data_IF_400898374580
#
_entry.id   IF_400898374580
#
_cell.length_a   1.000
_cell.length_b   1.000
_cell.length_c   1.000
_cell.angle_alpha   90.00
_cell.angle_beta   90.00
_cell.angle_gamma   90.00
#
_symmetry.space_group_name_H-M   'P 1'
#
loop_
_entity.id
_entity.type
_entity.pdbx_description
1 polymer ?
#
# COMPACT_ATOMS: atom_id res chain seq x y z
N UNK A 1 -12.04 -41.57 60.04
CA UNK A 1 -12.97 -41.83 58.93
C UNK A 1 -13.42 -39.85 59.00
N UNK A 2 -13.38 -39.44 60.47
CA UNK A 2 -13.88 -37.63 60.69
C UNK A 2 -12.97 -36.98 59.94
N UNK A 3 -11.72 -36.78 59.93
CA UNK A 3 -10.74 -36.02 59.40
C UNK A 3 -10.59 -35.64 57.89
N UNK A 4 -10.83 -36.49 57.11
CA UNK A 4 -10.78 -36.92 55.15
C UNK A 4 -12.35 -36.17 54.65
N UNK A 5 -13.38 -36.27 55.99
CA UNK A 5 -14.71 -35.35 55.61
C UNK A 5 -14.32 -34.00 56.02
N UNK A 6 -14.02 -33.66 56.55
CA UNK A 6 -13.61 -32.06 56.87
C UNK A 6 -12.78 -31.39 55.58
N UNK A 7 -11.70 -31.91 55.42
CA UNK A 7 -10.98 -31.79 54.64
C UNK A 7 -11.54 -31.50 52.82
N UNK A 8 -12.38 -32.85 52.69
CA UNK A 8 -12.93 -32.83 51.34
C UNK A 8 -13.90 -31.26 51.32
N UNK A 9 -14.64 -31.41 52.63
CA UNK A 9 -15.70 -30.31 52.62
C UNK A 9 -15.13 -28.59 52.73
N UNK A 10 -13.56 -28.27 53.37
CA UNK A 10 -12.70 -27.20 53.10
C UNK A 10 -12.97 -26.80 51.58
N UNK A 11 -11.91 -28.48 51.25
CA UNK A 11 -11.43 -28.36 49.68
C UNK A 11 -12.92 -27.84 48.56
N UNK A 12 -13.84 -28.32 49.02
CA UNK A 12 -15.26 -28.02 47.84
C UNK A 12 -15.20 -26.45 48.38
N UNK A 13 -15.17 -25.91 49.66
CA UNK A 13 -15.64 -24.36 49.77
C UNK A 13 -14.35 -23.43 49.39
N UNK A 14 -13.48 -23.98 49.30
CA UNK A 14 -12.20 -22.94 48.61
C UNK A 14 -12.64 -23.15 47.04
N UNK A 15 -13.21 -24.79 46.30
CA UNK A 15 -13.35 -24.73 44.91
C UNK A 15 -14.51 -23.28 44.74
N UNK A 16 -15.80 -23.84 45.39
CA UNK A 16 -16.75 -22.79 45.03
C UNK A 16 -16.31 -21.26 45.47
N UNK A 17 -15.75 -20.74 46.36
CA UNK A 17 -15.02 -19.29 46.48
C UNK A 17 -14.30 -18.89 45.40
N UNK A 18 -13.23 -19.74 44.41
CA UNK A 18 -12.76 -19.26 43.54
C UNK A 18 -13.56 -19.53 42.05
N UNK A 19 -14.82 -19.79 42.12
CA UNK A 19 -15.51 -19.72 41.56
C UNK A 19 -16.98 -18.34 41.15
N UNK A 20 -16.69 -17.40 42.13
CA UNK A 20 -17.50 -16.23 42.52
C UNK A 20 -16.42 -15.25 42.29
N UNK A 21 -15.22 -15.73 41.78
CA UNK A 21 -14.13 -14.31 40.83
C UNK A 21 -15.07 -13.52 39.70
N UNK A 22 -16.20 -12.45 40.16
CA UNK A 22 -16.77 -11.64 39.70
C UNK A 22 -15.48 -10.91 38.62
N UNK A 23 -15.62 -11.39 37.40
CA UNK A 23 -14.66 -10.46 36.59
C UNK A 23 -15.92 -9.15 36.43
N UNK A 24 -15.87 -8.34 37.05
CA UNK A 24 -16.55 -7.23 36.27
C UNK A 24 -16.42 -6.51 35.35
N UNK A 25 -17.26 -6.74 34.10
CA UNK A 25 -16.60 -6.12 32.92
C UNK A 25 -16.23 -4.70 33.41
N UNK A 26 -14.35 -4.55 33.10
CA UNK A 26 -13.99 -3.06 33.44
C UNK A 26 -15.06 -2.21 32.00
N UNK A 27 -15.85 -1.66 32.63
CA UNK A 27 -16.62 -0.72 31.49
C UNK A 27 -15.71 0.76 31.54
N UNK A 28 -14.54 1.30 30.54
CA UNK A 28 -14.14 2.35 30.45
C UNK A 28 -15.68 3.09 29.94
N UNK A 29 -15.68 4.17 30.67
CA UNK A 29 -16.01 5.04 30.28
C UNK A 29 -15.58 5.59 29.51
N UNK A 30 -15.31 5.76 28.19
CA UNK A 30 -15.13 6.43 27.20
C UNK A 30 -15.99 7.62 27.34
N UNK A 31 -15.29 8.94 28.35
CA UNK A 31 -16.07 9.84 28.17
C UNK A 31 -15.88 10.29 26.30
N UNK A 32 -17.03 10.86 26.27
CA UNK A 32 -17.63 10.75 24.46
C UNK A 32 -16.69 11.87 23.95
N UNK A 33 -15.88 11.54 23.19
CA UNK A 33 -15.03 12.56 22.42
C UNK A 33 -15.85 12.99 21.29
N UNK A 34 -16.33 14.22 22.07
CA UNK A 34 -17.12 15.50 21.44
C UNK A 34 -15.74 15.78 19.99
N UNK A 35 -14.51 15.52 21.07
CA UNK A 35 -13.71 15.93 19.92
C UNK A 35 -12.89 15.23 19.04
N UNK A 36 -13.23 15.10 17.75
CA UNK A 36 -13.02 14.93 16.66
C UNK A 36 -11.29 15.33 16.42
N UNK A 37 -10.17 14.67 16.97
CA UNK A 37 -9.23 15.67 16.53
C UNK A 37 -8.73 15.42 15.02
N UNK A 38 -8.54 16.42 13.98
CA UNK A 38 -7.77 16.67 13.22
C UNK A 38 -6.51 15.76 13.31
N UNK A 39 -6.17 15.28 12.20
CA UNK A 39 -4.53 14.10 11.42
C UNK A 39 -4.49 14.86 10.66
N UNK A 40 -3.28 15.15 10.55
CA UNK A 40 -2.27 16.18 9.85
C UNK A 40 -0.42 15.01 9.51
N UNK A 41 -0.57 14.64 8.12
CA UNK A 41 0.29 13.60 8.15
C UNK A 41 1.18 14.19 6.88
N UNK A 42 2.24 13.82 6.65
CA UNK A 42 3.49 14.27 5.09
C UNK A 42 4.51 14.86 5.92
N UNK A 43 5.48 14.97 4.96
CA UNK A 43 6.88 15.55 5.18
C UNK A 43 6.64 16.69 4.30
N UNK A 44 7.59 17.02 4.55
CA UNK A 44 7.97 18.47 3.74
C UNK A 44 9.60 18.25 3.00
N UNK A 45 9.06 17.72 1.58
CA UNK A 45 10.45 16.81 0.57
C UNK A 45 10.84 17.84 -0.12
N UNK A 46 12.37 18.33 0.61
CA UNK A 46 12.82 19.34 -0.43
C UNK A 46 13.46 19.02 -1.89
N UNK A 47 13.18 19.52 -2.44
CA UNK A 47 13.73 19.47 -3.88
C UNK A 47 12.54 18.28 -4.95
N UNK A 48 10.97 18.36 -4.63
CA UNK A 48 10.74 17.45 -5.14
C UNK A 48 9.14 17.82 -5.09
N UNK A 49 8.46 16.80 -5.12
CA UNK A 49 6.69 17.10 -4.85
C UNK A 49 6.49 16.84 -3.32
N UNK A 50 5.59 17.84 -2.14
CA UNK A 50 5.43 17.62 -0.71
C UNK A 50 4.02 16.96 -0.93
N UNK A 51 3.29 15.95 -0.23
CA UNK A 51 1.89 16.02 -0.47
C UNK A 51 1.61 15.56 1.37
N UNK A 52 0.96 17.09 1.73
CA UNK A 52 0.07 16.86 3.02
C UNK A 52 -1.13 16.08 3.46
N UNK A 53 -1.35 15.14 4.16
CA UNK A 53 -2.83 14.53 4.01
C UNK A 53 -3.44 15.08 5.15
N UNK A 54 -4.63 15.31 5.20
CA UNK A 54 -5.32 15.73 6.15
C UNK A 54 -6.60 14.96 6.67
N UNK A 55 -6.80 14.47 7.67
CA UNK A 55 -7.98 13.40 7.72
C UNK A 55 -9.01 13.63 9.12
N UNK A 56 -10.03 12.63 9.66
CA UNK A 56 -10.06 12.80 10.69
C UNK A 56 -10.13 11.45 11.94
N UNK A 57 -10.60 11.52 13.11
CA UNK A 57 -10.76 10.42 13.87
C UNK A 57 -11.82 10.11 13.31
N UNK A 58 -12.57 8.68 13.27
CA UNK A 58 -13.51 8.51 13.42
C UNK A 58 -13.68 7.65 14.37
N UNK A 59 -14.93 7.39 15.27
CA UNK A 59 -14.65 6.53 16.46
C UNK A 59 -15.33 4.98 15.48
N UNK A 60 -14.90 4.02 16.51
CA UNK A 60 -15.25 3.33 15.53
C UNK A 60 -16.33 1.98 15.53
N UNK A 61 -17.18 2.50 16.13
CA UNK A 61 -19.13 2.43 16.32
C UNK A 61 -19.41 3.47 15.26
N UNK A 62 -19.13 4.64 15.24
CA UNK A 62 -19.40 5.46 13.91
C UNK A 62 -19.17 4.93 12.32
N UNK A 63 -18.10 3.75 12.16
CA UNK A 63 -18.13 2.83 11.17
C UNK A 63 -18.62 1.85 10.76
N UNK A 64 -19.89 1.68 12.08
CA UNK A 64 -20.42 -0.02 12.24
C UNK A 64 -21.97 0.58 11.99
N UNK A 65 -22.21 2.18 12.42
CA UNK A 65 -23.71 2.46 12.51
C UNK A 65 -24.08 1.87 11.03
N UNK A 66 -25.01 0.87 10.62
CA UNK A 66 -25.83 0.15 9.54
C UNK A 66 -26.39 2.02 9.29
N UNK A 67 -26.45 1.43 7.82
CA UNK A 67 -27.65 2.84 7.52
C UNK A 67 -28.77 2.60 7.37
N UNK A 68 -29.25 3.16 8.41
CA UNK A 68 -30.48 3.08 8.95
C UNK A 68 -31.58 3.93 7.85
N UNK A 69 -31.88 3.46 6.80
CA UNK A 69 -33.05 4.09 5.73
C UNK A 69 -32.59 3.80 4.75
N UNK A 70 -32.22 2.45 4.05
CA UNK A 70 -31.76 1.68 2.80
C UNK A 70 -33.61 0.75 2.31
N UNK A 71 -34.78 1.32 2.75
CA UNK A 71 -35.82 0.84 2.12
C UNK A 71 -35.44 -0.31 0.54
N UNK A 72 -34.97 -1.86 0.13
CA UNK A 72 -34.44 -2.34 -0.71
C UNK A 72 -34.90 -2.50 -2.15
N UNK A 73 -35.85 -0.95 -2.29
CA UNK A 73 -36.52 -0.97 -3.52
C UNK A 73 -36.23 0.24 -4.31
N UNK A 74 -35.23 0.87 -3.83
CA UNK A 74 -35.22 2.18 -5.00
C UNK A 74 -33.65 2.20 -5.99
N UNK A 75 -33.90 1.75 -6.99
CA UNK A 75 -32.70 1.34 -7.43
C UNK A 75 -32.06 2.98 -8.40
N UNK A 76 -33.11 4.01 -8.14
CA UNK A 76 -33.16 5.34 -9.24
C UNK A 76 -32.55 7.15 -8.41
N UNK A 77 -32.40 6.66 -6.92
CA UNK A 77 -31.35 8.08 -6.48
C UNK A 77 -29.99 7.59 -5.97
N UNK A 78 -29.37 8.36 -7.23
CA UNK A 78 -27.54 8.05 -7.08
C UNK A 78 -27.32 9.44 -6.67
N UNK A 79 -28.06 10.41 -5.88
CA UNK A 79 -27.64 11.43 -4.84
C UNK A 79 -27.51 10.91 -3.36
N UNK A 80 -26.01 10.19 -2.82
CA UNK A 80 -25.76 10.28 -1.23
C UNK A 80 -25.66 11.71 -1.30
N UNK A 81 -26.38 12.11 -0.38
CA UNK A 81 -26.02 13.12 0.04
C UNK A 81 -24.40 12.93 1.24
N UNK A 82 -23.39 13.54 0.83
CA UNK A 82 -22.10 12.95 1.96
C UNK A 82 -22.25 13.58 3.31
N UNK A 83 -22.16 12.43 3.78
CA UNK A 83 -22.16 12.46 5.30
C UNK A 83 -20.75 13.52 6.10
N UNK A 84 -21.17 13.95 7.13
CA UNK A 84 -19.69 14.43 7.33
C UNK A 84 -18.80 13.91 8.07
N UNK A 85 -18.81 12.41 7.84
CA UNK A 85 -17.72 11.16 7.94
C UNK A 85 -17.20 11.44 6.53
N UNK A 86 -18.69 11.44 5.31
CA UNK A 86 -17.67 11.27 3.90
C UNK A 86 -17.06 12.47 3.15
N UNK A 87 -16.77 14.11 4.11
CA UNK A 87 -16.18 14.68 3.67
C UNK A 87 -16.32 15.95 4.77
N UNK A 88 -15.13 15.55 5.52
CA UNK A 88 -15.06 17.00 7.23
C UNK A 88 -15.27 18.03 6.83
N UNK A 89 -14.14 17.97 5.65
CA UNK A 89 -13.78 19.43 5.17
C UNK A 89 -14.39 20.03 4.55
N UNK A 90 -15.20 21.56 4.36
CA UNK A 90 -15.87 22.33 3.40
C UNK A 90 -14.35 23.28 2.95
N UNK A 91 -13.44 23.62 3.69
CA UNK A 91 -12.30 24.41 3.12
C UNK A 91 -10.88 24.02 3.22
N UNK A 92 -9.76 23.76 2.82
CA UNK A 92 -8.54 23.47 3.32
C UNK A 92 -7.11 24.26 2.63
N UNK A 93 -6.61 24.80 2.95
CA UNK A 93 -5.09 25.49 1.86
C UNK A 93 -4.20 25.52 3.17
N UNK A 94 -2.91 25.47 2.42
CA UNK A 94 -2.18 25.52 2.93
C UNK A 94 -0.75 26.30 2.52
N UNK A 95 -0.37 26.22 3.01
CA UNK A 95 1.49 27.23 2.59
C UNK A 95 3.04 26.82 3.23
N UNK A 96 3.53 26.43 2.68
CA UNK A 96 5.08 25.56 3.23
C UNK A 96 5.87 27.60 3.37
N UNK A 97 5.90 27.72 4.41
CA UNK A 97 6.58 29.18 4.54
C UNK A 97 8.42 28.59 5.26
N UNK A 98 9.65 29.46 4.22
CA UNK A 98 10.66 29.67 4.73
C UNK A 98 11.27 30.86 5.50
N UNK A 99 12.02 30.47 6.19
CA UNK A 99 12.72 31.60 7.35
C UNK A 99 13.10 32.95 6.47
N UNK A 100 13.63 32.35 5.21
CA UNK A 100 13.96 33.78 4.27
C UNK A 100 12.63 34.55 3.84
N UNK A 101 11.26 34.24 3.74
CA UNK A 101 10.15 34.45 3.66
C UNK A 101 9.81 33.98 2.45
N UNK A 102 10.42 33.09 1.85
CA UNK A 102 9.93 32.19 0.67
C UNK A 102 8.92 31.70 1.63
N UNK A 103 7.77 31.04 0.48
CA UNK A 103 6.48 30.78 0.48
C UNK A 103 6.31 30.02 -0.25
N UNK A 104 5.09 28.81 -0.64
CA UNK A 104 4.80 27.87 -1.21
C UNK A 104 3.32 27.60 -1.04
N UNK A 105 2.36 27.96 -1.99
CA UNK A 105 0.93 27.77 -1.82
C UNK A 105 0.83 25.95 -2.21
N UNK A 106 0.00 25.31 -1.40
CA UNK A 106 -0.42 23.76 -1.66
C UNK A 106 -1.68 23.73 -2.72
N UNK A 107 -1.79 23.19 -3.87
CA UNK A 107 -3.25 22.59 -4.36
C UNK A 107 -3.76 21.85 -4.19
N UNK A 108 -5.15 21.80 -3.81
CA UNK A 108 -6.14 20.66 -3.31
C UNK A 108 -6.02 19.18 -4.38
N UNK A 109 -5.45 18.61 -4.19
CA UNK A 109 -5.64 17.25 -5.30
C UNK A 109 -6.76 16.37 -4.12
N UNK A 110 -7.87 16.06 -4.84
CA UNK A 110 -9.14 14.93 -4.44
C UNK A 110 -9.37 15.12 -3.10
N UNK A 111 -11.08 15.22 -2.86
CA UNK A 111 -11.61 14.87 -1.97
C UNK A 111 -11.60 13.64 -2.02
N UNK A 112 -11.07 12.54 -1.30
CA UNK A 112 -11.26 11.05 -0.90
C UNK A 112 -12.58 10.96 0.54
N UNK A 113 -13.26 10.09 0.31
CA UNK A 113 -14.50 10.22 1.41
C UNK A 113 -14.24 10.83 3.03
N UNK A 114 -12.72 10.55 3.27
CA UNK A 114 -12.22 10.52 4.72
C UNK A 114 -10.90 11.69 4.84
N UNK A 115 -10.86 11.76 3.51
CA UNK A 115 -9.15 12.54 3.75
C UNK A 115 -9.33 13.85 1.89
N UNK A 116 -8.63 14.68 2.81
CA UNK A 116 -7.86 16.11 1.63
C UNK A 116 -6.23 15.97 1.17
N UNK A 117 -5.74 16.01 0.40
CA UNK A 117 -4.93 15.71 -0.05
C UNK A 117 -4.17 17.39 -0.25
N UNK A 118 -3.13 18.04 0.16
CA UNK A 118 -2.90 19.01 -0.19
C UNK A 118 -1.12 19.01 -0.86
N UNK A 119 -0.97 19.10 -2.10
CA UNK A 119 0.48 19.35 -2.83
C UNK A 119 1.01 20.70 -2.89
N UNK A 120 2.38 20.07 -3.11
CA UNK A 120 2.98 21.51 -3.08
C UNK A 120 4.07 20.79 -3.81
N UNK A 121 4.64 22.15 -5.16
CA UNK A 121 5.93 22.65 -5.46
C UNK A 121 7.10 22.67 -4.35
N UNK A 122 7.72 21.49 -3.99
CA UNK A 122 8.69 22.16 -3.34
C UNK A 122 10.20 21.81 -4.17
N UNK A 123 10.07 21.47 -4.91
CA UNK A 123 11.38 21.57 -5.72
C UNK A 123 12.67 22.76 -5.56
N UNK A 124 12.24 23.81 -5.85
CA UNK A 124 12.88 24.59 -5.75
C UNK A 124 12.96 25.45 -3.97
N UNK A 125 12.57 24.56 -3.14
CA UNK A 125 13.02 25.04 -1.86
C UNK A 125 14.43 24.32 -1.50
N UNK A 126 15.28 25.11 -0.42
CA UNK A 126 16.54 24.95 -0.26
C UNK A 126 16.56 24.13 0.80
N UNK A 127 18.10 23.19 0.79
CA UNK A 127 17.89 22.16 2.33
C UNK A 127 18.75 23.21 3.21
N UNK A 128 19.50 24.62 3.32
CA UNK A 128 20.32 25.14 4.59
C UNK A 128 19.39 26.06 5.26
N UNK A 129 18.09 26.01 5.00
CA UNK A 129 17.05 26.72 6.32
C UNK A 129 16.16 25.79 6.64
N UNK A 130 15.62 26.49 7.78
CA UNK A 130 14.27 26.09 8.06
C UNK A 130 12.88 26.27 7.36
N UNK A 131 11.89 25.06 7.58
CA UNK A 131 10.73 25.70 7.04
C UNK A 131 9.53 25.40 8.53
N UNK A 132 8.09 26.10 8.09
CA UNK A 132 7.15 25.61 8.74
C UNK A 132 5.96 25.42 7.99
N UNK A 133 5.15 24.70 8.26
CA UNK A 133 3.56 24.78 7.64
C UNK A 133 2.35 25.28 8.10
N UNK A 134 1.95 25.92 7.58
CA UNK A 134 0.77 26.71 7.87
C UNK A 134 -0.70 25.99 7.37
N UNK A 135 -1.30 25.85 7.71
CA UNK A 135 -2.93 25.12 7.49
C UNK A 135 -4.26 26.40 7.76
N UNK A 136 -4.92 26.32 6.74
CA UNK A 136 -6.29 26.98 7.14
C UNK A 136 -7.16 26.09 6.75
N UNK A 137 -8.03 25.45 7.56
CA UNK A 137 -9.27 24.65 7.52
C UNK A 137 -10.65 24.79 7.82
N UNK A 138 -11.52 24.66 7.26
CA UNK A 138 -12.85 24.80 7.69
C UNK A 138 -13.55 23.23 7.37
N UNK A 139 -14.14 23.36 8.37
CA UNK A 139 -15.04 21.90 8.64
C UNK A 139 -16.12 22.68 8.39
N UNK A 140 -17.03 21.26 7.97
CA UNK A 140 -18.10 21.05 7.48
C UNK A 140 -19.42 21.76 8.14
N UNK A 141 -19.19 21.04 9.30
CA UNK A 141 -20.01 21.53 11.09
C UNK A 141 -19.38 22.79 11.40
N UNK A 142 -18.43 23.61 10.93
CA UNK A 142 -18.03 24.71 11.51
C UNK A 142 -18.31 26.10 10.59
N UNK A 143 -18.62 27.21 11.10
CA UNK A 143 -18.26 28.43 10.62
C UNK A 143 -17.41 28.92 10.37
N UNK A 144 -16.37 28.84 11.33
CA UNK A 144 -15.21 29.51 11.16
C UNK A 144 -13.75 28.68 10.83
N UNK A 145 -12.88 29.38 10.14
CA UNK A 145 -11.11 29.00 9.67
C UNK A 145 -10.67 28.42 10.95
N UNK A 146 -9.80 27.38 10.74
CA UNK A 146 -9.00 27.24 11.90
C UNK A 146 -7.96 26.96 11.72
N UNK A 147 -6.39 27.78 12.08
CA UNK A 147 -5.40 27.74 11.77
C UNK A 147 -4.37 26.86 12.30
N UNK A 148 -4.00 25.73 11.73
CA UNK A 148 -2.98 24.75 12.08
C UNK A 148 -1.20 25.59 12.02
N UNK A 149 -0.27 25.00 12.98
CA UNK A 149 0.88 25.44 12.32
C UNK A 149 1.99 24.44 13.00
N UNK A 150 2.96 23.95 12.59
CA UNK A 150 4.28 23.41 12.45
C UNK A 150 4.84 24.63 13.66
N UNK A 151 6.07 24.36 14.49
CA UNK A 151 7.17 25.06 14.91
C UNK A 151 8.24 25.14 13.45
N UNK A 152 9.12 25.96 13.88
CA UNK A 152 10.19 25.77 12.69
C UNK A 152 11.00 24.46 12.66
N UNK A 153 10.96 23.79 11.68
CA UNK A 153 11.82 22.66 11.15
C UNK A 153 12.86 22.54 10.53
N UNK A 154 13.81 22.17 10.68
CA UNK A 154 14.99 21.83 10.17
C UNK A 154 14.80 20.80 9.20
N UNK A 155 15.65 21.29 7.97
CA UNK A 155 15.57 19.89 7.28
C UNK A 155 16.39 18.60 7.08
N UNK A 156 16.53 17.96 7.29
CA UNK A 156 17.20 16.47 7.91
C UNK A 156 18.27 16.34 7.01
N UNK A 157 19.46 15.96 6.60
CA UNK A 157 20.24 15.69 6.04
C UNK A 157 19.71 14.60 4.92
N UNK A 158 19.98 14.47 3.73
CA UNK A 158 19.81 13.59 2.64
C UNK A 158 20.85 12.15 2.77
N UNK A 159 20.21 11.08 2.63
CA UNK A 159 20.96 10.05 3.12
C UNK A 159 21.82 9.92 1.64
N UNK A 160 22.47 9.32 1.60
CA UNK A 160 22.89 8.41 -0.06
C UNK A 160 22.81 6.94 -0.27
N UNK A 161 22.35 6.68 -1.42
CA UNK A 161 22.46 5.13 -1.40
C UNK A 161 23.32 5.09 -2.39
N UNK A 162 24.74 3.89 -1.90
CA UNK A 162 25.78 3.56 -2.57
C UNK A 162 25.51 2.75 -3.51
N UNK A 163 24.65 1.64 -3.34
CA UNK A 163 24.71 0.12 -3.93
C UNK A 163 22.83 0.15 -3.40
N UNK A 164 22.48 -0.93 -4.62
CA UNK A 164 21.44 -2.08 -4.13
C UNK A 164 21.87 -3.06 -4.91
N UNK A 165 21.60 -4.12 -4.15
CA UNK A 165 22.12 -5.26 -5.03
C UNK A 165 21.10 -6.48 -4.65
N UNK A 166 20.98 -7.35 -5.61
CA UNK A 166 20.32 -8.92 -5.28
C UNK A 166 21.75 -9.91 -4.38
N UNK A 167 20.69 -10.85 -3.57
CA UNK A 167 21.76 -11.73 -3.16
C UNK A 167 20.73 -13.05 -2.93
N UNK A 168 21.22 -14.55 -2.95
CA UNK A 168 20.52 -15.59 -2.74
C UNK A 168 20.88 -15.80 -1.47
N UNK A 169 19.65 -16.53 -0.70
CA UNK A 169 20.15 -16.75 0.80
C UNK A 169 20.42 -18.36 0.10
N UNK A 170 21.68 -18.96 1.21
CA UNK A 170 22.61 -20.61 1.47
C UNK A 170 21.19 -21.63 0.77
N UNK A 171 20.36 -21.38 1.15
CA UNK A 171 19.33 -22.48 0.61
C UNK A 171 18.55 -22.58 -0.78
N UNK A 172 18.82 -21.51 -1.43
CA UNK A 172 18.43 -20.49 -2.78
C UNK A 172 16.87 -20.66 -2.84
N UNK A 173 16.39 -20.55 -2.10
CA UNK A 173 14.76 -19.88 -1.73
C UNK A 173 14.20 -18.35 -1.52
N UNK A 174 15.30 -17.74 -1.63
CA UNK A 174 14.58 -16.78 -0.91
C UNK A 174 15.84 -15.45 -1.63
N UNK A 175 15.03 -14.39 -2.52
CA UNK A 175 16.13 -13.40 -2.82
C UNK A 175 15.74 -11.99 -2.01
N UNK A 176 17.35 -11.82 -1.54
CA UNK A 176 17.10 -10.83 -0.92
C UNK A 176 17.72 -9.81 -1.86
N UNK A 177 17.27 -8.24 -1.24
CA UNK A 177 17.61 -7.24 -1.83
C UNK A 177 18.28 -6.12 -0.70
N UNK A 178 19.37 -6.31 -0.67
CA UNK A 178 20.40 -5.30 -0.10
C UNK A 178 20.35 -3.51 -0.38
N UNK A 179 20.56 -3.34 0.82
CA UNK A 179 21.06 -1.68 1.01
C UNK A 179 22.61 -1.33 1.02
N UNK A 180 23.68 -1.02 0.84
CA UNK A 180 24.39 0.06 1.05
C UNK A 180 24.23 1.01 1.06
N UNK A 181 24.49 2.39 2.21
CA UNK A 181 24.32 3.57 2.22
C UNK A 181 25.39 4.52 2.97
N UNK A 182 25.47 5.62 3.25
CA UNK A 182 25.91 6.53 4.03
C UNK A 182 24.79 7.49 4.80
N UNK A 183 25.17 7.41 6.11
CA UNK A 183 23.83 8.39 6.63
C UNK A 183 23.85 9.62 6.90
N UNK A 184 25.17 10.33 6.37
CA UNK A 184 25.66 11.61 6.10
C UNK A 184 25.16 12.59 6.96
N UNK A 185 25.18 12.47 8.12
CA UNK A 185 25.44 12.61 9.97
C UNK A 185 23.72 12.57 9.98
N UNK A 186 22.95 12.04 9.48
CA UNK A 186 21.42 11.73 10.01
C UNK A 186 22.01 10.03 10.66
N UNK A 187 20.70 9.91 11.63
CA UNK A 187 20.88 8.99 12.46
C UNK A 187 19.09 8.32 12.95
N UNK A 188 18.16 8.66 12.18
CA UNK A 188 17.18 8.00 11.50
C UNK A 188 16.01 8.35 10.46
N UNK A 189 15.84 7.30 10.16
CA UNK A 189 15.43 6.99 8.63
C UNK A 189 13.78 6.28 8.55
N UNK A 190 13.38 6.27 7.25
CA UNK A 190 12.30 5.32 7.00
C UNK A 190 12.51 4.91 5.71
N UNK A 191 11.80 4.14 5.22
CA UNK A 191 11.80 4.06 3.90
C UNK A 191 10.82 3.15 3.77
N UNK A 192 10.42 3.60 2.51
CA UNK A 192 8.95 2.63 1.01
C UNK A 192 10.09 2.11 0.05
N UNK A 193 8.88 1.17 -0.31
CA UNK A 193 9.32 0.70 -1.89
C UNK A 193 8.42 0.74 -2.71
N UNK A 194 8.33 0.66 -3.80
CA UNK A 194 8.10 0.41 -4.58
C UNK A 194 8.52 -1.01 -5.70
N UNK A 195 7.39 -1.86 -6.10
CA UNK A 195 8.16 -3.15 -6.77
C UNK A 195 7.40 -3.49 -8.34
N UNK A 196 8.27 -3.46 -9.50
CA UNK A 196 7.37 -3.14 -10.88
C UNK A 196 7.81 -5.01 -11.67
N UNK A 197 6.70 -5.64 -11.72
CA UNK A 197 7.46 -7.06 -12.23
C UNK A 197 6.65 -7.35 -13.72
N UNK A 198 7.50 -7.92 -14.67
CA UNK A 198 6.88 -8.60 -15.89
C UNK A 198 6.74 -10.13 -15.50
N UNK A 199 5.58 -10.47 -15.82
CA UNK A 199 5.20 -11.97 -16.26
C UNK A 199 4.63 -11.97 -17.23
N UNK A 200 4.42 -13.57 -17.83
CA UNK A 200 3.38 -13.82 -19.15
C UNK A 200 2.78 -14.85 -18.83
N UNK A 201 1.57 -14.49 -19.42
CA UNK A 201 0.63 -15.63 -19.67
C UNK A 201 1.75 -17.17 -20.05
N UNK A 202 0.59 -18.09 -19.29
CA UNK A 202 1.62 -19.79 -19.69
C UNK A 202 1.82 -20.04 -21.51
N UNK A 203 0.39 -19.45 -22.29
CA UNK A 203 0.43 -19.80 -23.67
C UNK A 203 0.49 -18.29 -24.61
N UNK A 204 1.04 -18.67 -25.47
CA UNK A 204 1.21 -17.36 -26.29
C UNK A 204 0.40 -17.99 -27.37
N UNK A 205 -0.36 -16.80 -27.71
CA UNK A 205 -1.26 -17.05 -29.22
C UNK A 205 -1.87 -15.78 -29.59
N UNK A 206 -1.86 -15.71 -31.42
CA UNK A 206 -2.28 -15.02 -32.17
C UNK A 206 -3.31 -14.74 -32.46
N UNK A 207 -4.37 -16.41 -32.23
CA UNK A 207 -5.81 -16.22 -32.53
C UNK A 207 -6.43 -15.47 -31.02
N UNK A 208 -7.67 -15.32 -31.64
CA UNK A 208 -8.75 -14.64 -30.54
C UNK A 208 -10.40 -15.48 -31.40
N UNK A 209 -11.09 -15.51 -30.55
CA UNK A 209 -12.56 -15.66 -30.66
C UNK A 209 -13.49 -14.17 -31.01
N UNK A 210 -14.25 -13.81 -31.93
CA UNK A 210 -15.27 -12.97 -31.74
C UNK A 210 -16.60 -13.47 -31.31
N UNK A 211 -17.46 -12.84 -30.40
CA UNK A 211 -18.60 -13.56 -29.94
C UNK A 211 -19.64 -13.10 -31.18
N UNK A 212 -19.28 -11.80 -32.04
CA UNK A 212 -20.04 -11.35 -32.99
C UNK A 212 -20.27 -12.09 -33.80
N UNK A 213 -19.01 -12.65 -34.71
CA UNK A 213 -19.64 -13.52 -36.21
C UNK A 213 -19.26 -14.98 -35.40
N UNK A 214 -19.12 -15.03 -34.42
CA UNK A 214 -18.82 -16.75 -33.75
C UNK A 214 -17.89 -17.14 -34.70
N UNK A 215 -16.85 -16.71 -34.78
CA UNK A 215 -15.51 -16.90 -35.79
C UNK A 215 -13.94 -17.10 -35.01
N UNK A 216 -13.36 -17.68 -35.25
CA UNK A 216 -11.90 -17.91 -34.67
C UNK A 216 -10.95 -17.32 -35.90
N UNK A 217 -10.32 -15.88 -35.26
CA UNK A 217 -10.00 -14.79 -36.34
C UNK A 217 -8.62 -14.20 -35.60
N UNK A 218 -7.58 -13.87 -36.28
CA UNK A 218 -6.65 -13.09 -35.59
C UNK A 218 -6.43 -11.91 -34.94
N UNK A 219 -5.60 -12.18 -33.54
CA UNK A 219 -6.17 -11.41 -32.79
C UNK A 219 -5.30 -9.91 -33.13
N UNK A 220 -5.79 -8.99 -32.81
CA UNK A 220 -4.98 -6.88 -33.81
C UNK A 220 -5.25 -6.65 -32.25
N UNK A 221 -5.30 -6.94 -31.07
CA UNK A 221 -4.80 -5.79 -30.04
C UNK A 221 -3.35 -6.25 -29.83
N UNK A 222 -3.28 -5.65 -28.23
CA UNK A 222 -1.84 -5.52 -28.11
C UNK A 222 -2.06 -7.37 -27.15
N UNK A 223 -0.52 -7.92 -27.42
CA UNK A 223 -0.39 -9.09 -27.30
C UNK A 223 -1.12 -9.37 -25.55
N UNK A 224 -1.59 -10.62 -25.71
CA UNK A 224 -2.44 -11.00 -24.15
C UNK A 224 -1.55 -11.32 -23.62
N UNK A 225 0.08 -12.44 -23.86
CA UNK A 225 0.88 -12.56 -23.27
C UNK A 225 1.80 -12.02 -21.89
N UNK A 226 1.86 -10.65 -22.73
CA UNK A 226 3.12 -10.08 -22.08
C UNK A 226 1.88 -9.28 -20.66
N UNK A 227 2.70 -8.99 -19.91
CA UNK A 227 1.92 -8.34 -18.63
C UNK A 227 2.73 -7.48 -17.32
N UNK A 228 2.28 -6.54 -17.07
CA UNK A 228 3.30 -5.97 -15.97
C UNK A 228 2.36 -5.38 -14.98
N UNK A 229 2.94 -5.74 -13.76
CA UNK A 229 1.80 -4.81 -12.53
C UNK A 229 3.01 -4.57 -11.54
N UNK A 230 2.53 -4.41 -10.44
CA UNK A 230 2.81 -3.28 -9.58
C UNK A 230 2.20 -3.69 -8.46
N UNK A 231 3.53 -3.34 -7.16
CA UNK A 231 3.01 -3.13 -5.92
C UNK A 231 3.95 -2.24 -4.59
N UNK A 232 3.31 -1.35 -4.22
CA UNK A 232 4.11 -0.80 -3.27
C UNK A 232 4.18 -1.09 -1.57
N UNK A 233 4.71 -0.95 -1.04
CA UNK A 233 4.91 -1.11 0.51
C UNK A 233 3.94 -0.44 1.06
N UNK A 234 3.10 -1.43 1.88
CA UNK A 234 2.33 -0.58 2.98
C UNK A 234 2.67 -0.92 3.95
N UNK A 235 3.92 -1.17 4.83
CA UNK A 235 3.97 -1.11 5.73
C UNK A 235 4.78 -0.21 6.65
N UNK A 236 5.11 0.65 7.33
CA UNK A 236 6.29 1.32 8.23
C UNK A 236 7.37 0.76 8.36
N UNK A 237 8.44 1.25 7.65
CA UNK A 237 9.64 0.84 7.92
C UNK A 237 10.64 1.36 8.04
N UNK A 238 11.23 1.50 9.31
CA UNK A 238 11.90 2.61 9.69
C UNK A 238 13.40 1.65 10.64
N UNK A 239 14.20 2.64 10.64
CA UNK A 239 15.56 2.30 11.49
C UNK A 239 16.22 3.38 12.37
N UNK A 240 17.24 3.02 13.00
CA UNK A 240 17.98 3.53 13.19
C UNK A 240 19.28 3.73 14.08
N UNK A 241 20.25 4.40 13.38
CA UNK A 241 21.92 3.85 13.70
C UNK A 241 22.26 4.97 15.12
N UNK A 242 21.59 5.71 16.07
CA UNK A 242 21.96 6.41 16.89
C UNK A 242 23.22 5.90 17.88
N UNK A 243 23.16 4.84 17.92
CA UNK A 243 23.77 3.89 18.91
C UNK A 243 25.07 3.38 17.85
N UNK A 244 25.35 3.76 16.38
CA UNK A 244 26.43 3.25 15.55
C UNK A 244 27.33 4.70 15.74
N UNK A 245 28.37 4.32 15.67
CA UNK A 245 29.69 5.54 15.41
C UNK A 245 29.66 5.12 13.48
N UNK A 246 29.49 4.57 13.24
CA UNK A 246 29.98 4.40 11.96
C UNK A 246 28.83 5.14 10.86
N UNK A 247 29.49 5.85 9.73
CA UNK A 247 28.21 6.56 9.07
C UNK A 247 27.70 5.90 7.81
N UNK A 248 28.90 4.57 7.27
CA UNK A 248 28.44 3.75 6.10
C UNK A 248 28.10 2.46 6.40
N UNK A 249 27.13 2.00 6.17
CA UNK A 249 26.17 0.45 6.07
C UNK A 249 26.65 0.03 4.90
N UNK A 250 27.02 -1.33 4.45
CA UNK A 250 27.08 -2.24 3.62
C UNK A 250 25.71 -3.69 3.66
N UNK A 251 25.48 -3.58 2.69
CA UNK A 251 25.03 -5.10 2.75
C UNK A 251 23.32 -5.10 3.72
N UNK A 252 22.80 -3.69 4.59
CA UNK A 252 21.70 -4.41 4.97
C UNK A 252 20.65 -4.83 4.08
N UNK A 253 19.86 -5.85 4.42
CA UNK A 253 19.08 -6.37 4.00
C UNK A 253 17.55 -5.66 3.99
N UNK A 254 16.79 -5.29 3.32
CA UNK A 254 15.93 -4.90 3.67
C UNK A 254 14.58 -5.22 2.89
N UNK A 255 14.42 -5.88 2.05
CA UNK A 255 13.58 -6.44 1.53
C UNK A 255 13.50 -8.35 0.76
N UNK A 256 12.97 -9.37 1.13
CA UNK A 256 12.93 -10.45 0.54
C UNK A 256 11.63 -11.09 -0.05
N UNK A 257 12.28 -11.77 -1.52
CA UNK A 257 11.16 -12.40 -2.04
C UNK A 257 11.11 -13.59 -2.28
N UNK A 258 10.28 -14.26 -2.34
CA UNK A 258 10.84 -15.86 -2.72
C UNK A 258 10.93 -16.15 -3.96
N UNK A 259 11.75 -17.35 -4.37
CA UNK A 259 12.15 -17.70 -5.43
C UNK A 259 11.25 -18.09 -6.45
N UNK A 260 10.12 -18.74 -6.01
CA UNK A 260 9.23 -19.26 -6.34
C UNK A 260 7.55 -18.17 -6.34
N UNK A 261 7.78 -17.08 -5.98
CA UNK A 261 6.72 -15.72 -6.86
C UNK A 261 7.06 -15.33 -7.83
N UNK A 262 5.58 -15.26 -8.61
CA UNK A 262 5.45 -14.75 -9.72
C UNK A 262 5.87 -13.45 -10.41
N UNK A 263 6.42 -12.58 -9.23
CA UNK A 263 7.33 -11.47 -9.37
C UNK A 263 8.70 -11.54 -10.34
N UNK A 264 9.09 -12.88 -9.59
CA UNK A 264 10.18 -12.98 -10.19
C UNK A 264 10.92 -13.99 -11.77
N UNK A 265 9.29 -13.91 -11.90
CA UNK A 265 9.32 -14.95 -13.60
C UNK A 265 9.67 -14.35 -14.62
N UNK A 266 10.11 -13.23 -14.87
CA UNK A 266 10.92 -12.90 -16.03
C UNK A 266 11.50 -11.74 -15.42
N UNK A 267 11.42 -10.80 -15.18
CA UNK A 267 12.04 -9.72 -14.86
C UNK A 267 11.56 -8.78 -13.58
N UNK A 268 12.30 -8.30 -12.37
CA UNK A 268 11.47 -7.49 -11.04
C UNK A 268 12.28 -6.59 -11.12
N UNK A 269 12.00 -5.29 -11.41
CA UNK A 269 12.73 -4.21 -10.36
C UNK A 269 11.73 -3.65 -8.98
N UNK A 270 12.91 -3.60 -7.98
CA UNK A 270 12.58 -2.55 -6.35
C UNK A 270 13.24 -1.26 -6.70
N UNK A 271 12.52 -0.63 -6.73
CA UNK A 271 12.84 0.89 -6.14
C UNK A 271 12.59 1.31 -5.04
N UNK A 272 13.64 1.69 -4.02
CA UNK A 272 13.69 2.29 -2.33
C UNK A 272 13.62 4.21 -3.08
N UNK A 273 12.87 3.90 -1.58
CA UNK A 273 12.71 5.58 -1.69
C UNK A 273 13.13 5.44 0.21
N UNK A 274 14.53 6.18 0.49
CA UNK A 274 14.93 5.88 1.99
C UNK A 274 14.75 7.65 2.38
N UNK A 275 13.95 8.25 3.38
CA UNK A 275 13.75 9.18 4.25
C UNK A 275 14.63 9.60 5.43
N UNK A 276 15.37 10.41 5.53
CA UNK A 276 16.06 10.93 6.62
C UNK A 276 14.60 11.46 7.82
N UNK A 277 15.09 11.12 9.27
CA UNK A 277 13.83 11.66 9.53
C UNK A 277 14.74 12.79 11.00
N UNK A 278 13.66 13.56 11.66
CA UNK A 278 14.41 14.04 12.97
C UNK A 278 13.92 12.76 13.60
N UNK A 279 14.58 12.97 15.29
CA UNK A 279 14.73 12.26 16.34
C UNK A 279 13.15 12.08 16.36
N UNK A 280 12.50 12.91 16.88
CA UNK A 280 10.86 12.81 17.11
C UNK A 280 9.79 11.89 16.03
N UNK A 281 10.43 12.83 14.56
CA UNK A 281 9.76 11.96 13.56
C UNK A 281 9.67 10.70 13.64
N UNK A 282 11.28 10.44 14.25
CA UNK A 282 11.28 9.08 14.55
C UNK A 282 10.57 8.43 15.63
N UNK A 283 10.24 8.60 16.69
CA UNK A 283 9.71 8.65 17.57
C UNK A 283 7.95 8.37 17.30
N UNK A 284 7.48 9.55 16.61
CA UNK A 284 6.25 9.55 16.06
C UNK A 284 5.97 8.23 15.36
N UNK A 285 6.39 7.99 14.22
CA UNK A 285 6.47 6.45 13.33
C UNK A 285 6.93 5.54 13.32
N UNK A 286 7.40 5.19 15.08
CA UNK A 286 7.71 3.72 15.89
C UNK A 286 6.38 3.92 16.54
N UNK A 287 6.14 4.80 17.59
CA UNK A 287 4.70 4.49 17.93
C UNK A 287 3.63 4.04 16.91
N UNK A 288 3.37 4.92 16.14
CA UNK A 288 2.46 4.35 14.52
C UNK A 288 2.43 3.09 14.41
N UNK A 289 3.56 2.87 14.15
CA UNK A 289 4.08 1.01 13.68
C UNK A 289 3.30 0.17 14.69
N UNK A 290 4.09 0.46 15.93
CA UNK A 290 3.69 -0.37 17.36
C UNK A 290 2.35 -0.55 17.70
N UNK A 291 1.49 0.58 17.08
CA UNK A 291 -0.35 0.38 17.46
C UNK A 291 -0.44 -0.01 16.00
N UNK A 292 -0.13 -0.21 15.00
CA UNK A 292 -0.48 -0.73 13.68
C UNK A 292 -0.26 -2.46 13.70
N UNK A 293 0.94 -2.76 14.17
CA UNK A 293 1.30 -3.87 14.06
C UNK A 293 0.94 -4.70 15.27
N UNK A 294 0.56 -4.09 16.46
CA UNK A 294 -0.14 -4.48 17.30
C UNK A 294 -1.09 -5.00 17.54
N UNK A 295 -1.99 -4.37 16.78
CA UNK A 295 -3.67 -5.08 17.14
C UNK A 295 -3.82 -6.47 16.38
N UNK A 296 -4.51 -6.53 17.62
CA UNK A 296 -4.95 -8.10 17.75
C UNK A 296 -3.95 -8.89 19.02
N UNK A 297 -2.69 -8.32 19.31
CA UNK A 297 -2.17 -9.14 20.48
C UNK A 297 -3.12 -8.31 21.86
N UNK A 298 -3.02 -9.62 22.65
CA UNK A 298 -3.50 -9.33 24.02
C UNK A 298 -2.53 -8.35 25.04
N UNK A 299 -1.22 -8.51 24.65
CA UNK A 299 -0.19 -7.84 24.75
C UNK A 299 0.23 -6.35 24.22
N UNK A 300 -0.82 -5.95 23.39
CA UNK A 300 -0.60 -4.80 22.76
C UNK A 300 -0.59 -3.77 23.65
N UNK A 301 0.34 -2.73 23.55
CA UNK A 301 0.79 -1.69 24.46
C UNK A 301 -0.42 -0.72 24.51
N UNK A 302 -1.17 -0.12 25.14
CA UNK A 302 -2.06 1.11 25.69
C UNK A 302 -1.66 1.64 24.28
N UNK A 303 -2.62 2.56 23.41
CA UNK A 303 -1.95 3.93 22.80
C UNK A 303 -1.27 4.88 23.18
N UNK A 304 -0.05 4.60 23.34
CA UNK A 304 0.19 6.36 23.95
C UNK A 304 -0.34 7.37 23.05
N UNK A 305 -0.10 8.20 23.84
CA UNK A 305 -0.74 9.77 23.45
C UNK A 305 0.26 9.87 22.65
N UNK A 306 -0.07 9.74 20.85
CA UNK A 306 0.98 10.74 19.91
C UNK A 306 1.26 12.11 20.06
N UNK A 307 2.35 12.40 20.22
CA UNK A 307 2.86 13.60 20.38
C UNK A 307 3.24 14.15 18.46
N UNK A 308 2.05 15.41 18.57
CA UNK A 308 2.55 16.57 17.36
C UNK A 308 3.48 17.22 17.38
N UNK A 309 4.00 18.03 16.53
CA UNK A 309 4.68 18.77 16.22
C UNK A 309 3.84 20.17 15.69
N UNK A 310 2.42 20.05 15.74
CA UNK A 310 1.57 20.93 15.12
C UNK A 310 0.83 21.27 16.30
N UNK A 311 0.12 22.68 15.93
CA UNK A 311 -0.82 23.32 17.26
C UNK A 311 -2.12 23.91 16.45
N UNK A 312 -3.15 23.98 17.07
CA UNK A 312 -4.01 25.12 16.36
C UNK A 312 -3.73 26.39 17.10
N UNK A 313 -3.50 27.93 15.94
CA UNK A 313 -3.35 28.77 16.23
C UNK A 313 -4.47 29.78 16.97
N UNK A 314 -5.76 28.86 16.42
CA UNK A 314 -6.95 29.67 16.60
C UNK A 314 -7.67 29.39 17.80
N UNK A 315 -7.83 27.95 18.17
CA UNK A 315 -8.07 27.28 19.58
C UNK A 315 -6.72 26.33 20.09
N UNK A 316 -6.24 27.01 21.22
CA UNK A 316 -5.16 26.26 21.89
C UNK A 316 -5.18 25.04 22.31
N UNK A 317 -6.56 24.85 22.62
CA UNK A 317 -7.60 23.72 23.69
C UNK A 317 -7.96 22.66 22.61
N UNK A 318 -7.50 23.24 21.13
CA UNK A 318 -8.23 21.74 20.22
C UNK A 318 -7.24 20.81 19.75
N UNK A 319 -7.58 19.86 20.11
CA UNK A 319 -6.08 18.47 19.50
C UNK A 319 -6.18 18.48 18.59
N UNK A 320 -4.81 18.23 17.73
CA UNK A 320 -4.41 17.97 16.46
C UNK A 320 -3.23 16.84 16.51
N UNK A 321 -3.63 15.80 15.90
CA UNK A 321 -2.52 14.57 15.73
C UNK A 321 -1.38 14.55 14.54
N UNK A 322 -0.60 13.92 14.63
CA UNK A 322 0.43 14.19 13.14
C UNK A 322 1.75 14.11 13.96
N UNK A 323 2.39 14.25 12.41
CA UNK A 323 3.95 14.87 12.54
C UNK A 323 4.08 15.44 11.21
N UNK A 324 4.80 16.34 11.22
CA UNK A 324 5.35 16.74 9.79
C UNK A 324 6.82 17.45 10.17
N UNK A 325 7.74 16.31 8.77
CA UNK A 325 8.77 16.59 9.49
C UNK A 325 9.67 17.36 8.16
N UNK A 326 10.61 17.54 7.77
CA UNK A 326 11.03 18.46 6.55
C UNK A 326 12.72 17.21 6.25
N UNK A 327 12.49 17.05 4.76
CA UNK A 327 13.66 15.77 4.29
C UNK A 327 13.86 15.97 3.17
N UNK A 328 14.61 15.09 2.90
CA UNK A 328 15.23 15.06 1.24
C UNK A 328 15.31 13.30 1.30
N UNK A 329 15.17 12.84 0.56
CA UNK A 329 14.73 11.59 0.02
C UNK A 329 16.23 11.46 -0.76
N UNK A 330 16.88 9.94 -0.92
CA UNK A 330 17.72 9.62 -2.09
C UNK A 330 16.74 7.87 -2.18
N UNK A 331 16.72 8.06 -3.55
CA UNK A 331 15.82 7.09 -4.35
C UNK A 331 17.00 6.22 -5.01
N UNK A 332 16.95 4.86 -4.89
CA UNK A 332 17.38 4.06 -5.54
C UNK A 332 17.11 2.63 -6.46
N UNK A 333 17.23 2.29 -7.59
CA UNK A 333 16.15 1.33 -7.67
C UNK A 333 17.39 -0.15 -8.90
N UNK A 334 17.02 -0.91 -8.55
CA UNK A 334 17.73 -2.16 -9.08
C UNK A 334 16.84 -3.30 -9.95
N UNK A 335 17.15 -3.78 -10.98
CA UNK A 335 16.92 -4.65 -11.43
C UNK A 335 17.26 -6.32 -11.82
N UNK A 336 15.98 -7.37 -11.02
CA UNK A 336 16.66 -8.78 -11.12
C UNK A 336 15.91 -9.30 -12.40
N UNK A 337 17.18 -9.59 -13.18
CA UNK A 337 16.38 -10.82 -14.75
C UNK A 337 17.63 -12.27 -14.27
N UNK A 338 17.58 -13.15 -13.86
CA UNK A 338 18.08 -14.39 -13.75
C UNK A 338 18.84 -14.84 -15.43
N UNK A 339 17.73 -14.60 -16.48
CA UNK A 339 18.02 -15.17 -18.12
C UNK A 339 17.60 -16.64 -18.05
N UNK A 340 16.81 -16.78 -16.94
CA UNK A 340 16.05 -18.28 -16.90
C UNK A 340 15.17 -18.47 -17.28
N UNK A 341 13.94 -17.47 -17.66
CA UNK A 341 13.01 -17.36 -18.63
C UNK A 341 12.53 -18.70 -19.55
N UNK A 342 11.98 -19.95 -19.19
CA UNK A 342 11.90 -20.56 -20.36
C UNK A 342 10.93 -20.39 -20.99
N UNK A 343 11.17 -20.01 -22.29
CA UNK A 343 9.85 -19.80 -23.02
C UNK A 343 8.79 -21.61 -23.59
N UNK A 344 7.88 -21.80 -23.06
CA UNK A 344 7.23 -22.83 -23.33
C UNK A 344 6.00 -22.91 -24.42
N UNK A 345 6.59 -23.46 -25.69
CA UNK A 345 5.78 -23.69 -27.08
C UNK A 345 4.14 -24.46 -26.31
N UNK A 346 3.24 -23.45 -27.23
CA UNK A 346 1.80 -24.14 -26.56
C UNK A 346 1.17 -25.87 -26.86
N UNK A 347 0.76 -26.53 -25.70
CA UNK A 347 0.93 -27.90 -25.22
C UNK A 347 2.11 -28.66 -24.77
N UNK A 348 2.92 -28.14 -24.53
CA UNK A 348 4.61 -28.52 -23.77
C UNK A 348 4.40 -27.91 -22.55
N UNK A 349 3.43 -27.30 -21.77
CA UNK A 349 3.79 -27.13 -20.07
C UNK A 349 3.24 -27.90 -19.69
N UNK A 350 3.39 -28.40 -18.81
CA UNK A 350 2.87 -29.86 -17.86
C UNK A 350 1.47 -29.07 -16.93
N UNK A 351 0.63 -29.61 -17.20
CA UNK A 351 -0.61 -29.18 -16.39
C UNK A 351 -1.97 -28.56 -17.00
N UNK A 352 -1.80 -27.82 -18.33
CA UNK A 352 -2.68 -27.11 -18.88
C UNK A 352 -3.41 -28.13 -20.25
N UNK A 353 -4.17 -28.49 -19.66
CA UNK A 353 -5.34 -29.39 -20.44
C UNK A 353 -5.68 -28.32 -21.64
N UNK A 354 -5.55 -28.64 -23.03
CA UNK A 354 -5.81 -28.46 -24.10
C UNK A 354 -7.23 -29.20 -24.51
N UNK A 355 -8.03 -28.25 -25.16
CA UNK A 355 -9.31 -28.82 -26.00
C UNK A 355 -9.29 -28.66 -27.28
N UNK A 356 -10.05 -29.71 -27.78
CA UNK A 356 -10.15 -29.41 -29.29
C UNK A 356 -11.25 -29.10 -29.48
N UNK A 357 -11.93 -28.13 -30.71
CA UNK A 357 -13.00 -27.99 -31.16
C UNK A 357 -13.02 -27.81 -32.64
N UNK A 358 -14.41 -28.74 -33.04
CA UNK A 358 -14.49 -28.12 -34.68
C UNK A 358 -14.59 -26.98 -35.33
N UNK A 359 -13.92 -26.81 -36.11
CA UNK A 359 -14.02 -25.32 -37.08
C UNK A 359 -15.15 -24.74 -37.34
N UNK A 360 -16.52 -24.79 -36.53
CA UNK A 360 -17.76 -24.11 -36.75
C UNK A 360 -18.34 -23.66 -35.68
N UNK A 361 -19.10 -22.44 -35.86
CA UNK A 361 -19.63 -21.74 -35.06
C UNK A 361 -20.46 -22.24 -33.53
N UNK A 362 -21.11 -23.16 -33.84
CA UNK A 362 -21.56 -23.78 -32.18
C UNK A 362 -20.45 -24.22 -31.51
N UNK A 363 -19.71 -24.80 -31.75
CA UNK A 363 -18.32 -25.53 -31.18
C UNK A 363 -17.60 -24.79 -30.57
N UNK A 364 -17.32 -23.40 -31.48
CA UNK A 364 -16.38 -22.46 -30.90
C UNK A 364 -17.12 -21.05 -30.52
N UNK A 365 -18.56 -21.16 -30.19
CA UNK A 365 -19.10 -20.87 -29.44
C UNK A 365 -19.12 -21.10 -27.88
N UNK A 366 -19.25 -22.57 -27.67
CA UNK A 366 -19.08 -23.46 -26.91
C UNK A 366 -18.35 -23.22 -25.89
N UNK A 367 -16.92 -23.29 -26.33
CA UNK A 367 -15.39 -23.04 -26.02
C UNK A 367 -15.29 -21.96 -25.44
N UNK A 368 -15.78 -20.73 -25.86
CA UNK A 368 -15.87 -19.56 -25.64
C UNK A 368 -16.26 -19.31 -24.19
N UNK A 369 -17.91 -19.69 -24.42
CA UNK A 369 -18.73 -19.59 -23.01
C UNK A 369 -18.14 -20.53 -21.67
N UNK A 370 -17.40 -21.42 -22.21
CA UNK A 370 -16.97 -22.46 -21.24
C UNK A 370 -15.61 -21.80 -20.52
N UNK A 371 -15.12 -20.48 -21.07
CA UNK A 371 -14.06 -19.22 -20.36
C UNK A 371 -12.50 -19.90 -21.08
N UNK A 372 -12.23 -20.85 -22.75
CA UNK A 372 -11.84 -20.91 -23.15
C UNK A 372 -11.09 -19.80 -24.24
N UNK A 373 -10.34 -19.85 -24.96
CA UNK A 373 -9.45 -19.08 -25.90
C UNK A 373 -8.61 -20.15 -26.90
N UNK A 374 -9.12 -19.97 -28.49
CA UNK A 374 -8.41 -20.21 -29.28
C UNK A 374 -6.82 -20.34 -29.43
N UNK A 375 -5.91 -21.49 -29.06
CA UNK A 375 -4.39 -21.43 -28.60
C UNK A 375 -3.86 -21.54 -30.20
N UNK A 376 -4.68 -22.62 -31.13
CA UNK A 376 -3.46 -23.14 -32.55
C UNK A 376 -5.18 -23.31 -33.43
N UNK A 377 -4.34 -23.36 -34.29
CA UNK A 377 -5.43 -24.14 -35.89
C UNK A 377 -4.71 -25.63 -36.15
N UNK A 378 -5.46 -26.24 -35.71
CA UNK A 378 -5.15 -27.68 -36.05
C UNK A 378 -5.82 -28.28 -37.70
N UNK A 379 -5.04 -28.24 -38.56
CA UNK A 379 -4.75 -28.48 -40.32
C UNK A 379 -5.06 -30.03 -40.65
N UNK A 380 -6.43 -30.34 -41.27
CA UNK A 380 -6.53 -31.68 -42.07
C UNK A 380 -5.21 -32.03 -43.34
N UNK A 381 -5.76 -33.05 -43.60
CA UNK A 381 -4.73 -33.68 -44.77
C UNK A 381 -5.18 -32.96 -45.93
N UNK A 382 -5.73 -32.14 -46.65
CA UNK A 382 -6.05 -30.49 -47.26
C UNK A 382 -5.35 -29.32 -47.43
N UNK A 383 -4.88 -29.29 -45.52
CA UNK A 383 -4.70 -27.68 -45.53
C UNK A 383 -5.44 -27.06 -45.11
N UNK A 384 -6.76 -27.35 -44.96
CA UNK A 384 -7.89 -26.77 -44.12
C UNK A 384 -7.73 -26.76 -43.39
N UNK A 385 -8.35 -25.67 -42.09
CA UNK A 385 -8.37 -26.00 -40.79
C UNK A 385 -9.07 -27.10 -40.38
N UNK A 386 -9.19 -27.82 -39.69
CA UNK A 386 -10.38 -28.86 -39.15
C UNK A 386 -10.97 -28.31 -37.93
N UNK A 387 -10.02 -28.14 -36.73
CA UNK A 387 -10.42 -28.29 -35.88
C UNK A 387 -9.46 -26.67 -35.01
N UNK A 388 -9.88 -26.36 -33.68
CA UNK A 388 -8.77 -25.43 -33.01
C UNK A 388 -8.46 -26.18 -32.22
N UNK A 389 -7.27 -25.90 -31.28
CA UNK A 389 -6.74 -25.95 -30.22
C UNK A 389 -7.32 -24.63 -28.93
N UNK A 390 -8.09 -24.79 -27.39
CA UNK A 390 -8.13 -24.15 -27.13
C UNK A 390 -7.94 -24.46 -25.25
N UNK A 391 -7.66 -23.09 -24.89
CA UNK A 391 -7.02 -23.46 -23.21
C UNK A 391 -7.65 -22.38 -22.35
N UNK A 392 -7.61 -22.16 -21.19
CA UNK A 392 -8.48 -21.69 -20.07
C UNK A 392 -7.83 -20.14 -20.28
N UNK A 393 -9.14 -19.48 -20.46
CA UNK A 393 -8.72 -18.33 -20.56
C UNK A 393 -7.71 -17.17 -19.66
N UNK A 394 -7.54 -17.73 -18.46
CA UNK A 394 -6.68 -17.33 -17.62
C UNK A 394 -4.70 -17.68 -17.69
N UNK A 395 -5.09 -18.76 -19.12
CA UNK A 395 -3.59 -19.76 -19.41
C UNK A 395 -3.03 -18.49 -20.70
N UNK A 396 -4.08 -18.19 -20.75
CA UNK A 396 -3.84 -17.58 -22.28
C UNK A 396 -3.47 -15.46 -22.27
N UNK A 397 -4.08 -15.01 -21.11
CA UNK A 397 -4.61 -13.61 -21.19
C UNK A 397 -3.85 -13.28 -19.74
N UNK A 398 -3.09 -13.19 -19.91
CA UNK A 398 -2.43 -12.64 -18.23
C UNK A 398 -3.07 -11.40 -17.69
N UNK A 399 -4.03 -10.61 -18.56
CA UNK A 399 -4.73 -9.83 -17.74
C UNK A 399 -5.61 -10.76 -16.30
N UNK A 400 -6.59 -11.55 -16.67
CA UNK A 400 -7.20 -12.20 -15.75
C UNK A 400 -6.19 -12.50 -14.70
N UNK A 401 -4.90 -12.75 -14.85
CA UNK A 401 -4.34 -12.58 -13.73
C UNK A 401 -4.16 -11.87 -12.36
N UNK A 402 -4.80 -10.54 -12.82
CA UNK A 402 -4.22 -9.32 -12.55
C UNK A 402 -3.39 -8.14 -12.71
N UNK A 403 -2.91 -8.74 -14.20
CA UNK A 403 -1.82 -7.88 -14.48
C UNK A 403 -2.42 -6.47 -15.40
N UNK A 404 -1.55 -6.05 -15.89
CA UNK A 404 -1.91 -4.49 -16.92
C UNK A 404 -1.15 -4.52 -18.05
N UNK A 405 -1.50 -3.74 -19.28
CA UNK A 405 -0.83 -3.86 -20.47
C UNK A 405 0.05 -2.53 -20.23
N UNK A 406 -0.03 -2.10 -19.43
CA UNK A 406 1.00 -0.91 -19.14
C UNK A 406 2.40 -1.10 -18.76
N UNK A 407 2.87 -0.80 -19.60
CA UNK A 407 4.96 -0.77 -19.24
C UNK A 407 4.95 -0.05 -18.23
N UNK A 408 5.60 -0.16 -17.17
CA UNK A 408 6.48 0.84 -16.29
C UNK A 408 7.66 1.75 -16.99
N UNK A 409 7.44 3.07 -16.50
CA UNK A 409 8.12 3.41 -17.14
C UNK A 409 9.51 3.12 -17.16
N UNK A 410 10.62 3.47 -18.14
CA UNK A 410 12.00 3.06 -18.34
C UNK A 410 11.90 1.37 -18.17
N UNK A 411 11.03 0.82 -18.49
CA UNK A 411 11.44 -0.41 -18.59
C UNK A 411 12.40 -1.20 -19.51
N UNK A 412 13.42 -1.79 -18.86
CA UNK A 412 14.31 -2.79 -19.79
C UNK A 412 13.90 -3.71 -20.78
N UNK A 413 13.15 -4.53 -20.96
CA UNK A 413 12.48 -5.39 -21.93
C UNK A 413 12.31 -4.64 -22.97
N UNK A 414 12.34 -5.20 -24.30
CA UNK A 414 11.93 -4.92 -25.29
C UNK A 414 10.18 -5.16 -25.75
N UNK A 415 9.59 -5.62 -24.61
CA UNK A 415 8.55 -6.09 -25.32
C UNK A 415 7.22 -5.08 -24.97
N UNK A 416 7.47 -3.65 -25.90
CA UNK A 416 6.96 -3.16 -25.88
C UNK A 416 5.19 -2.93 -27.05
#
# INVERSE_FOLDING_TARGET
>A
MKTNILIRIAALGALLLSAAACVFPYEVELEPIDDRPLVIEGDIHIGGMTCIQLSRLVPVDAIFLPSTNYGLNDYTSSYHNPSIYDYPFDYARGTIIGEDGSAVEGETLNYYRDKTELTFDTSHLRKDQRYRLHLEVKMLENEEISIYETDWITVNPEPVIDALTFDKNDDFKELWIRLSMHCNGSHYFRWNYVEEWEYHSDIQTSLTYDPWTQEVGYYKGPSLYYCWDRAASSQIHTFSTAYQTDDRFEDLSFHTVPLSDIRLQVMYRVTITLTSMSKDAYAYWENVRKNTEGQGSILAPTPSQMASNLRCVTDPSARVIGYVDACSDATGSVVYDDGLYQYYNPGTRPGIEMQYASNDPDSSDSMYKMGYLPVAAVYGMFGTIESYAWAPSSCVDCRLRGGSKEVPQNWPSGHN
#
